data_IF_863310588075
#
_entry.id   IF_863310588075
#
_cell.length_a   1.000
_cell.length_b   1.000
_cell.length_c   1.000
_cell.angle_alpha   90.00
_cell.angle_beta   90.00
_cell.angle_gamma   90.00
#
_symmetry.space_group_name_H-M   'P 1'
#
loop_
_entity.id
_entity.type
_entity.pdbx_description
1 polymer ?
#
# COMPACT_ATOMS: atom_id res chain seq x y z
N UNK A 1 27.11 58.14 24.36
CA UNK A 1 26.26 56.43 25.48
C UNK A 1 25.99 55.97 24.06
N UNK A 2 26.31 54.89 23.32
CA UNK A 2 25.96 54.24 22.11
C UNK A 2 25.41 53.00 23.00
N UNK A 3 23.96 53.13 22.79
CA UNK A 3 22.65 51.72 22.76
C UNK A 3 22.60 50.82 21.86
N UNK A 4 24.25 49.53 22.48
CA UNK A 4 23.64 48.20 21.61
C UNK A 4 22.04 47.70 21.72
N UNK A 5 21.50 47.60 20.76
CA UNK A 5 20.17 46.68 20.56
C UNK A 5 21.06 45.45 20.39
N UNK A 6 20.77 44.56 21.01
CA UNK A 6 20.54 42.97 20.77
C UNK A 6 19.60 42.38 20.61
N UNK A 7 19.51 41.95 19.58
CA UNK A 7 18.75 40.92 18.43
C UNK A 7 18.46 39.92 18.92
N UNK A 8 17.84 39.30 20.23
CA UNK A 8 17.46 38.08 20.31
C UNK A 8 16.83 37.45 18.80
N UNK A 9 17.44 36.48 17.83
CA UNK A 9 16.85 35.75 17.45
C UNK A 9 16.54 34.68 17.82
N UNK A 10 14.82 34.68 18.04
CA UNK A 10 14.54 33.40 18.86
C UNK A 10 14.12 32.42 17.19
N UNK A 11 15.21 31.21 17.59
CA UNK A 11 14.90 30.15 16.73
C UNK A 11 13.69 29.37 16.86
N UNK A 12 12.49 29.88 16.52
CA UNK A 12 11.48 29.04 16.04
C UNK A 12 11.99 27.44 16.22
N UNK A 13 12.21 26.55 17.04
CA UNK A 13 12.32 25.37 17.21
C UNK A 13 10.71 24.71 16.35
N UNK A 14 10.83 24.82 15.04
CA UNK A 14 9.31 24.03 14.31
C UNK A 14 9.42 22.48 15.03
N UNK A 15 8.79 22.56 15.87
CA UNK A 15 8.67 20.68 16.75
C UNK A 15 7.77 20.07 15.42
N UNK A 16 8.32 19.64 13.88
CA UNK A 16 8.17 19.09 12.81
C UNK A 16 6.93 17.74 13.81
N UNK A 17 5.84 17.75 13.70
CA UNK A 17 5.34 16.37 14.01
C UNK A 17 5.49 15.02 13.17
N UNK A 18 5.75 14.25 14.12
CA UNK A 18 6.65 13.04 13.64
C UNK A 18 5.56 11.79 13.37
N UNK A 19 5.42 11.12 12.37
CA UNK A 19 5.24 9.70 12.19
C UNK A 19 6.02 9.34 13.07
N UNK A 20 4.97 8.35 14.30
CA UNK A 20 5.45 7.95 15.51
C UNK A 20 6.57 8.50 16.28
N UNK A 21 6.77 9.02 17.00
CA UNK A 21 6.97 10.13 17.67
C UNK A 21 8.86 9.53 18.10
N UNK A 22 9.79 9.74 17.56
CA UNK A 22 11.28 9.15 17.88
C UNK A 22 11.04 7.50 17.43
N UNK A 23 10.41 7.02 16.38
CA UNK A 23 10.03 5.67 15.76
C UNK A 23 11.12 5.73 14.65
N UNK A 24 11.26 4.17 14.42
CA UNK A 24 12.39 4.04 13.31
C UNK A 24 11.85 4.15 11.79
N UNK A 25 12.80 4.98 11.11
CA UNK A 25 12.06 5.58 9.63
C UNK A 25 12.24 4.45 9.14
N UNK A 26 10.94 4.15 8.32
CA UNK A 26 11.23 3.13 6.98
C UNK A 26 10.77 3.31 5.99
N UNK A 27 11.45 2.52 4.85
CA UNK A 27 10.85 3.12 3.46
C UNK A 27 9.55 2.90 3.27
N UNK A 28 8.73 3.70 2.76
CA UNK A 28 7.47 3.40 2.05
C UNK A 28 6.97 2.38 1.42
N UNK A 29 8.31 2.35 0.08
CA UNK A 29 8.60 1.16 -0.71
C UNK A 29 8.23 -0.45 0.15
N UNK A 30 8.96 -0.41 1.03
CA UNK A 30 8.78 -1.69 1.79
C UNK A 30 7.27 -2.07 2.20
N UNK A 31 6.47 -1.39 2.14
CA UNK A 31 5.30 -1.26 2.54
C UNK A 31 4.21 -0.61 1.31
N UNK A 32 3.72 -1.26 0.28
CA UNK A 32 3.80 -0.20 -0.84
C UNK A 32 1.90 -0.03 -0.43
N UNK A 33 1.36 -1.21 0.77
CA UNK A 33 -0.09 -1.43 0.86
C UNK A 33 -0.48 -0.40 1.47
N UNK A 34 0.54 0.42 2.38
CA UNK A 34 0.26 1.53 3.70
C UNK A 34 -0.03 2.97 3.16
N UNK A 35 -1.38 2.79 3.51
CA UNK A 35 -1.95 4.07 3.30
C UNK A 35 -1.71 5.79 3.65
N UNK A 36 -1.19 6.44 2.91
CA UNK A 36 -1.30 8.04 3.84
C UNK A 36 -2.20 8.61 3.94
N UNK A 37 -3.20 9.01 4.75
CA UNK A 37 -4.80 9.85 4.81
C UNK A 37 -4.32 11.29 6.04
N UNK A 38 -5.28 11.97 6.68
CA UNK A 38 -4.94 12.49 7.86
C UNK A 38 -4.55 11.17 8.91
N UNK A 39 -4.37 9.75 8.52
CA UNK A 39 -4.33 8.70 9.35
C UNK A 39 -3.67 8.07 8.83
N UNK A 40 -3.56 6.53 9.08
CA UNK A 40 -2.87 5.65 8.29
C UNK A 40 -3.67 4.45 8.27
N UNK A 41 -3.66 3.96 7.25
CA UNK A 41 -4.68 3.03 6.91
C UNK A 41 -4.03 1.93 6.08
N UNK A 42 -4.13 0.36 5.64
CA UNK A 42 -4.13 -0.65 5.18
C UNK A 42 -4.96 -0.92 3.86
N UNK A 43 -4.20 -0.93 2.48
CA UNK A 43 -5.57 -2.02 1.85
C UNK A 43 -5.29 -3.22 1.59
N UNK A 44 -6.52 -3.70 1.28
CA UNK A 44 -7.23 -4.96 1.42
C UNK A 44 -7.48 -5.54 0.89
N UNK A 45 -8.11 -6.76 0.45
CA UNK A 45 -9.17 -6.87 -0.46
C UNK A 45 -9.43 -6.29 -1.85
N UNK A 46 -8.01 -5.85 -2.59
CA UNK A 46 -7.87 -5.48 -4.03
C UNK A 46 -8.22 -3.26 -3.86
N UNK A 47 -9.75 -3.57 -3.12
CA UNK A 47 -9.86 -1.88 -3.19
C UNK A 47 -9.84 -1.12 -1.72
N UNK A 48 -9.87 -1.85 -1.15
CA UNK A 48 -10.34 -1.53 0.87
C UNK A 48 -9.58 -0.73 1.43
N UNK A 49 -9.57 0.14 1.99
CA UNK A 49 -8.90 0.76 3.34
C UNK A 49 -9.26 0.06 4.16
N UNK A 50 -8.38 -0.41 5.31
CA UNK A 50 -8.72 -0.95 6.50
C UNK A 50 -7.92 0.16 7.56
N UNK A 51 -9.42 1.09 8.27
CA UNK A 51 -8.33 2.02 9.05
C UNK A 51 -9.32 2.38 10.81
N UNK A 52 -8.67 3.30 11.76
CA UNK A 52 -10.04 3.25 12.19
C UNK A 52 -11.20 4.02 11.78
N UNK A 53 -12.26 3.89 13.07
CA UNK A 53 -13.63 4.50 12.52
C UNK A 53 -13.19 6.01 12.67
N UNK A 54 -12.71 6.89 13.62
CA UNK A 54 -12.76 8.04 13.93
C UNK A 54 -11.96 8.89 12.78
N UNK A 55 -11.05 7.90 12.09
CA UNK A 55 -10.41 8.74 10.89
C UNK A 55 -11.50 8.72 10.01
N UNK A 56 -12.94 8.56 9.92
CA UNK A 56 -13.91 8.95 8.80
C UNK A 56 -14.70 10.31 9.57
N UNK A 57 -14.41 10.47 10.73
CA UNK A 57 -15.09 11.76 11.16
C UNK A 57 -15.28 13.13 11.28
N UNK A 58 -14.04 13.26 10.00
CA UNK A 58 -13.94 14.69 9.89
C UNK A 58 -15.04 15.31 8.98
N UNK A 59 -15.90 16.63 9.30
CA UNK A 59 -16.76 17.12 9.10
C UNK A 59 -16.84 17.58 7.87
N UNK A 60 -16.48 16.97 6.93
CA UNK A 60 -16.79 17.49 5.82
C UNK A 60 -17.56 16.74 4.56
N UNK A 61 -18.27 16.10 5.13
CA UNK A 61 -19.27 15.09 4.09
C UNK A 61 -18.38 14.61 2.32
N UNK A 62 -16.95 15.13 2.31
CA UNK A 62 -16.58 14.78 1.10
C UNK A 62 -15.82 13.89 0.72
N UNK A 63 -15.42 13.25 -0.31
CA UNK A 63 -14.81 12.22 -0.49
C UNK A 63 -13.05 12.45 -0.35
N UNK A 64 -12.50 11.93 -0.01
CA UNK A 64 -11.07 11.93 0.67
C UNK A 64 -10.04 11.30 -0.09
N UNK A 65 -8.76 12.00 -0.21
CA UNK A 65 -7.47 11.47 -0.68
C UNK A 65 -6.84 10.00 -0.22
N UNK A 66 -6.33 9.56 -0.74
CA UNK A 66 -5.82 8.45 -0.13
C UNK A 66 -4.52 8.06 -0.86
N UNK A 67 -3.16 8.21 -0.35
CA UNK A 67 -2.20 8.24 -0.72
C UNK A 67 -1.68 6.82 -0.28
N UNK A 68 -1.02 6.39 -1.73
CA UNK A 68 -0.21 5.33 -1.51
C UNK A 68 1.42 5.40 -2.01
N UNK A 69 1.66 6.20 -0.77
CA UNK A 69 3.24 6.26 -0.70
C UNK A 69 4.40 5.67 -1.61
N UNK A 70 4.13 4.39 -0.97
CA UNK A 70 5.04 2.86 -1.41
C UNK A 70 4.77 2.57 -3.16
N UNK A 71 3.85 2.83 -3.24
CA UNK A 71 3.33 2.14 -4.37
C UNK A 71 3.74 2.66 -5.80
N UNK A 72 3.90 1.75 -6.97
CA UNK A 72 3.86 2.75 -7.57
C UNK A 72 3.46 3.57 -8.25
N UNK A 73 4.23 4.20 -9.16
CA UNK A 73 2.84 5.37 -9.84
C UNK A 73 2.13 5.31 -10.72
N UNK A 74 0.83 5.65 -10.49
CA UNK A 74 -0.40 5.01 -11.72
C UNK A 74 0.19 5.88 -13.06
N UNK A 75 -0.35 5.12 -14.20
CA UNK A 75 -0.55 5.72 -15.57
C UNK A 75 -0.91 7.45 -16.15
N UNK A 76 -1.40 7.54 -14.83
CA UNK A 76 -1.44 8.98 -14.89
C UNK A 76 -0.17 9.56 -13.99
N UNK A 77 0.42 9.26 -13.13
CA UNK A 77 1.30 9.69 -12.18
C UNK A 77 1.03 9.66 -10.76
N UNK A 78 -0.12 9.22 -10.58
CA UNK A 78 -0.35 9.70 -9.40
C UNK A 78 -0.51 8.41 -8.36
N UNK A 79 0.20 8.49 -7.31
CA UNK A 79 -0.47 7.59 -6.24
C UNK A 79 -1.49 7.85 -5.37
N UNK A 80 -2.33 8.80 -5.77
CA UNK A 80 -3.67 8.94 -5.03
C UNK A 80 -4.75 8.57 -5.43
N UNK A 81 -5.79 8.06 -4.50
CA UNK A 81 -6.71 7.36 -4.88
C UNK A 81 -8.48 8.33 -4.44
N UNK A 82 -9.16 7.59 -4.58
CA UNK A 82 -10.45 8.80 -4.36
C UNK A 82 -11.08 7.51 -2.86
N UNK A 83 -11.85 7.68 -1.98
CA UNK A 83 -12.58 7.12 -1.24
C UNK A 83 -14.25 7.24 -2.18
N UNK A 84 -14.95 6.23 -2.37
CA UNK A 84 -16.24 6.53 -2.44
C UNK A 84 -17.16 5.73 -1.25
N UNK A 85 -16.96 5.16 -0.37
CA UNK A 85 -17.46 4.82 0.79
C UNK A 85 -16.77 4.78 1.84
N UNK A 86 -17.21 4.55 2.80
CA UNK A 86 -16.83 4.11 4.34
C UNK A 86 -18.02 3.51 5.06
N UNK A 87 -17.39 2.08 5.47
CA UNK A 87 -18.08 1.25 5.95
C UNK A 87 -17.59 1.00 7.98
N UNK A 88 -18.18 1.58 8.84
CA UNK A 88 -17.75 0.59 10.04
C UNK A 88 -18.50 -0.18 10.66
N UNK A 89 -18.04 -0.89 11.65
CA UNK A 89 -18.67 -2.02 12.02
C UNK A 89 -20.06 -1.52 12.91
N UNK A 90 -19.83 -0.30 13.31
CA UNK A 90 -21.15 0.16 14.25
C UNK A 90 -22.53 -0.10 13.33
N UNK A 91 -22.27 0.44 12.34
CA UNK A 91 -23.79 -0.09 11.43
C UNK A 91 -24.03 -1.32 10.72
N UNK A 92 -22.75 -2.36 11.19
CA UNK A 92 -23.39 -3.90 10.86
C UNK A 92 -23.39 -4.38 12.18
N UNK A 93 -23.01 -4.47 13.22
CA UNK A 93 -23.28 -4.95 14.47
C UNK A 93 -24.10 -3.71 15.76
N UNK A 94 -23.95 -2.63 15.61
CA UNK A 94 -24.26 -1.61 16.58
C UNK A 94 -23.15 -1.92 18.02
N UNK A 95 -22.15 -2.09 17.60
CA UNK A 95 -21.07 -2.01 18.45
C UNK A 95 -20.30 -0.66 18.36
N UNK A 96 -19.56 -0.50 19.94
CA UNK A 96 -18.38 0.69 19.63
C UNK A 96 -17.12 0.22 18.91
N UNK A 97 -16.78 -0.45 18.09
CA UNK A 97 -15.45 -0.46 17.50
C UNK A 97 -14.85 0.41 16.90
N UNK A 98 -13.27 0.48 16.74
CA UNK A 98 -12.98 2.04 16.15
C UNK A 98 -11.88 1.12 14.86
N UNK A 99 -13.10 1.15 13.88
CA UNK A 99 -12.64 0.32 13.14
C UNK A 99 -13.76 0.56 11.30
N UNK A 100 -12.69 0.68 10.69
CA UNK A 100 -13.65 1.39 9.39
C UNK A 100 -13.12 0.40 8.31
N UNK A 101 -13.91 0.31 7.18
CA UNK A 101 -13.28 0.15 5.89
C UNK A 101 -13.59 1.17 4.77
N UNK A 102 -12.50 1.50 4.19
CA UNK A 102 -12.96 2.83 2.95
C UNK A 102 -13.02 2.17 1.72
N UNK A 103 -13.78 2.20 0.88
CA UNK A 103 -14.17 1.53 -0.96
C UNK A 103 -13.24 2.65 -1.39
N UNK A 104 -12.21 2.56 -2.29
CA UNK A 104 -11.59 3.13 -2.82
C UNK A 104 -12.48 2.84 -4.84
N UNK A 105 -12.45 3.91 -5.52
CA UNK A 105 -13.24 4.13 -6.75
C UNK A 105 -12.46 2.87 -7.60
N UNK A 106 -11.35 2.31 -7.21
CA UNK A 106 -10.62 1.38 -8.70
C UNK A 106 -9.54 0.82 -7.16
N UNK A 107 -9.12 0.03 -7.90
CA UNK A 107 -8.09 -1.24 -7.36
C UNK A 107 -6.65 -0.22 -7.17
N UNK A 108 -5.70 0.22 -6.10
CA UNK A 108 -4.33 0.25 -6.06
C UNK A 108 -3.28 -0.10 -7.08
N UNK A 109 -2.24 -0.07 -7.36
CA UNK A 109 -1.49 -0.59 -7.98
C UNK A 109 -0.15 -1.20 -7.20
N UNK A 110 0.08 -2.31 -6.68
CA UNK A 110 0.42 -2.83 -5.63
C UNK A 110 1.78 -4.16 -5.94
N UNK A 111 2.60 -3.96 -6.09
CA UNK A 111 3.22 -5.45 -5.55
C UNK A 111 3.53 -6.01 -4.41
N UNK A 112 3.19 -5.59 -3.71
CA UNK A 112 3.00 -6.45 -2.13
C UNK A 112 2.28 -6.36 -1.21
N UNK A 113 1.57 -6.84 -0.43
CA UNK A 113 0.19 -6.53 0.52
C UNK A 113 0.91 -7.17 2.02
N UNK A 114 0.20 -6.55 3.10
CA UNK A 114 0.25 -7.17 4.53
C UNK A 114 -1.11 -8.32 4.52
N UNK A 115 -0.76 -9.65 4.92
CA UNK A 115 -1.69 -10.29 5.42
C UNK A 115 -2.32 -10.04 6.55
N UNK A 116 -3.80 -10.48 6.46
CA UNK A 116 -4.18 -10.37 8.05
C UNK A 116 -4.11 -11.66 8.78
N UNK A 117 -4.06 -11.86 10.15
CA UNK A 117 -4.25 -13.22 10.80
C UNK A 117 -5.43 -12.84 11.65
N UNK A 118 -6.40 -13.83 11.74
CA UNK A 118 -7.54 -14.22 12.81
C UNK A 118 -7.83 -14.97 13.69
N UNK A 119 -6.31 -15.26 14.33
CA UNK A 119 -5.46 -15.78 15.36
C UNK A 119 -6.29 -15.24 16.37
N UNK A 120 -6.48 -15.33 17.54
CA UNK A 120 -6.80 -14.81 18.97
C UNK A 120 -5.05 -14.35 19.52
N UNK A 121 -4.94 -12.96 19.97
CA UNK A 121 -4.02 -13.03 20.22
C UNK A 121 -3.66 -13.53 21.88
N UNK A 122 -2.58 -14.34 22.04
CA UNK A 122 -2.49 -14.81 23.64
C UNK A 122 -1.76 -13.70 24.40
N UNK A 123 -2.05 -13.86 25.61
CA UNK A 123 -1.29 -12.82 26.53
C UNK A 123 -0.03 -13.30 26.45
N UNK A 124 0.69 -13.32 25.99
CA UNK A 124 2.67 -13.27 26.03
C UNK A 124 3.27 -12.53 26.14
N UNK A 125 3.58 -11.47 27.28
CA UNK A 125 4.40 -10.21 27.38
C UNK A 125 5.60 -10.62 27.03
N UNK A 126 6.19 -10.99 25.87
CA UNK A 126 7.50 -11.27 25.54
C UNK A 126 7.46 -11.31 23.90
N UNK A 127 6.04 -11.28 23.55
CA UNK A 127 5.59 -10.91 21.85
C UNK A 127 5.95 -9.44 21.75
N UNK A 128 6.38 -9.27 20.71
CA UNK A 128 6.87 -7.87 20.01
C UNK A 128 6.17 -7.38 18.95
N UNK A 129 5.30 -6.24 18.86
CA UNK A 129 4.36 -6.10 17.97
C UNK A 129 4.79 -4.99 17.30
N UNK A 130 4.95 -4.67 16.03
CA UNK A 130 5.53 -3.85 14.94
C UNK A 130 4.41 -3.13 14.75
N UNK A 131 4.50 -1.69 14.99
CA UNK A 131 3.46 -0.60 14.78
C UNK A 131 3.97 0.12 13.94
N UNK A 132 2.93 0.53 12.33
CA UNK A 132 3.89 1.52 11.82
C UNK A 132 2.45 2.65 11.36
N UNK A 133 2.97 4.13 10.84
CA UNK A 133 2.77 4.83 10.80
C UNK A 133 2.74 5.92 10.37
N UNK A 134 1.85 7.06 9.27
CA UNK A 134 3.04 8.07 8.65
C UNK A 134 2.55 9.41 9.80
N UNK A 135 1.72 9.38 10.86
CA UNK A 135 1.71 10.40 11.52
C UNK A 135 0.60 11.57 11.07
N UNK A 136 1.69 12.96 10.95
CA UNK A 136 1.64 14.27 10.22
C UNK A 136 2.13 14.34 9.15
N UNK A 137 3.03 13.87 8.73
CA UNK A 137 4.49 14.22 8.53
C UNK A 137 4.52 14.08 7.04
N UNK A 138 3.62 13.90 6.30
CA UNK A 138 3.85 14.06 4.94
C UNK A 138 4.91 13.30 3.89
N UNK A 139 4.52 11.75 4.03
CA UNK A 139 5.29 10.65 3.86
C UNK A 139 6.33 10.04 4.21
N UNK A 140 6.59 10.51 5.74
CA UNK A 140 6.84 9.63 6.19
C UNK A 140 6.84 8.42 6.79
N UNK A 141 7.24 7.17 6.78
CA UNK A 141 6.82 5.80 7.19
C UNK A 141 7.55 5.50 8.49
N UNK A 142 7.56 5.81 9.77
CA UNK A 142 7.97 5.32 10.93
C UNK A 142 7.36 3.84 11.50
N UNK A 143 8.19 3.03 12.65
CA UNK A 143 7.54 1.95 13.35
C UNK A 143 7.89 2.15 14.89
N UNK A 144 7.75 1.54 15.56
CA UNK A 144 7.64 1.27 16.71
C UNK A 144 7.94 -0.02 17.16
N UNK A 145 8.08 -0.57 18.46
CA UNK A 145 7.94 -1.95 18.87
C UNK A 145 7.56 -1.83 20.16
N UNK A 146 6.63 -2.66 20.23
CA UNK A 146 5.80 -2.83 21.57
C UNK A 146 5.61 -4.11 22.53
N UNK A 147 5.34 -4.47 23.38
CA UNK A 147 4.88 -5.49 24.10
C UNK A 147 3.32 -5.04 24.61
N UNK A 148 2.41 -6.21 24.83
CA UNK A 148 1.36 -6.63 25.57
C UNK A 148 1.14 -6.12 26.92
N UNK A 149 0.86 -4.90 27.40
CA UNK A 149 0.40 -4.00 28.58
C UNK A 149 0.12 -5.06 29.64
N UNK A 150 1.35 -4.98 30.77
CA UNK A 150 1.28 -5.97 32.05
C UNK A 150 -0.35 -5.57 32.93
N UNK A 151 -0.29 -4.21 32.60
CA UNK A 151 -1.28 -3.31 34.07
C UNK A 151 -2.87 -3.48 33.40
N UNK A 152 -2.86 -3.39 32.25
CA UNK A 152 -4.60 -3.56 31.85
C UNK A 152 -4.96 -4.73 31.88
N UNK A 153 -6.07 -5.24 31.59
CA UNK A 153 -7.00 -6.42 31.79
C UNK A 153 -7.06 -6.26 30.44
N UNK A 154 -7.50 -7.91 30.27
CA UNK A 154 -7.38 -8.61 28.99
C UNK A 154 -9.15 -8.23 28.54
N UNK A 155 -9.02 -7.83 27.30
CA UNK A 155 -10.53 -7.57 26.35
C UNK A 155 -10.25 -8.00 24.94
N UNK A 156 -11.52 -9.04 24.84
CA UNK A 156 -12.09 -8.84 23.44
C UNK A 156 -11.52 -8.55 22.15
N UNK A 157 -11.58 -7.51 22.95
CA UNK A 157 -11.94 -6.25 21.22
C UNK A 157 -10.59 -5.76 20.92
N UNK A 158 -10.32 -5.09 22.13
CA UNK A 158 -9.12 -4.09 22.58
C UNK A 158 -8.02 -4.73 22.60
N UNK A 159 -7.11 -4.47 22.28
CA UNK A 159 -5.18 -4.72 22.59
C UNK A 159 -4.62 -3.59 23.31
N UNK A 160 -4.21 -3.54 24.11
CA UNK A 160 -3.38 -2.78 25.24
C UNK A 160 -1.55 -2.73 24.92
N UNK A 161 -1.21 -2.14 24.54
CA UNK A 161 0.03 -2.23 23.86
C UNK A 161 1.80 -1.50 24.87
N UNK A 162 2.24 -1.65 25.74
CA UNK A 162 2.78 -0.77 26.44
C UNK A 162 4.54 -0.79 26.23
N UNK A 163 5.28 0.70 25.90
CA UNK A 163 6.51 0.45 25.52
C UNK A 163 7.46 1.15 26.26
N UNK A 164 8.28 0.14 27.15
CA UNK A 164 9.14 0.49 27.93
C UNK A 164 10.33 1.43 27.61
N UNK A 165 10.07 2.57 26.49
CA UNK A 165 11.12 3.49 26.46
C UNK A 165 11.84 3.43 25.09
N UNK A 166 12.06 1.97 24.55
CA UNK A 166 12.42 1.56 23.65
C UNK A 166 12.52 2.39 22.17
N UNK A 167 11.75 2.66 21.46
CA UNK A 167 11.77 3.40 20.39
C UNK A 167 10.37 4.00 19.95
N UNK A 168 10.17 4.77 20.09
CA UNK A 168 8.75 5.60 19.38
C UNK A 168 7.75 5.37 19.93
N UNK A 169 6.80 6.85 20.10
CA UNK A 169 5.51 7.13 19.88
C UNK A 169 4.41 7.08 19.85
N UNK A 170 3.48 6.68 19.36
CA UNK A 170 2.26 6.86 18.70
C UNK A 170 1.75 7.88 19.01
N UNK A 171 1.14 8.88 17.89
CA UNK A 171 1.29 10.39 17.73
C UNK A 171 0.18 10.35 16.76
N UNK A 172 -0.76 11.67 16.67
CA UNK A 172 -1.93 11.85 15.62
C UNK A 172 -1.49 11.83 14.39
N UNK A 173 -2.43 10.74 13.57
CA UNK A 173 -2.37 10.37 12.49
C UNK A 173 -1.08 9.10 11.82
N UNK A 174 -1.19 8.50 13.52
CA UNK A 174 -0.93 6.75 13.61
C UNK A 174 -2.25 6.13 13.41
N UNK A 175 -3.33 6.94 13.70
CA UNK A 175 -4.91 5.79 14.23
C UNK A 175 -4.77 5.33 12.88
N UNK A 176 -5.39 3.95 13.26
CA UNK A 176 -5.31 3.68 11.66
C UNK A 176 -4.66 2.62 11.12
N UNK A 177 -3.12 2.60 11.74
CA UNK A 177 -1.87 2.20 11.27
C UNK A 177 -1.76 0.40 11.52
N UNK A 178 -1.45 -0.64 10.80
CA UNK A 178 -1.72 -1.70 11.41
C UNK A 178 -0.45 -1.97 12.77
N UNK A 179 -1.05 -3.31 13.47
CA UNK A 179 -0.03 -3.73 14.25
C UNK A 179 0.07 -5.33 13.54
N UNK A 180 1.30 -5.08 13.57
CA UNK A 180 2.05 -6.67 13.09
C UNK A 180 2.63 -7.47 14.34
N UNK A 181 1.93 -8.85 14.12
CA UNK A 181 2.75 -9.88 15.09
C UNK A 181 3.07 -11.25 13.95
N UNK A 182 4.18 -11.31 13.94
CA UNK A 182 4.90 -12.56 13.11
C UNK A 182 4.60 -12.17 11.47
N UNK A 183 4.96 -10.75 10.92
CA UNK A 183 4.38 -10.24 9.90
C UNK A 183 2.97 -10.37 9.24
N UNK A 184 2.10 -10.20 10.25
CA UNK A 184 0.38 -9.95 10.12
C UNK A 184 -0.02 -9.53 10.58
N UNK A 185 -0.78 -8.35 10.21
CA UNK A 185 -2.02 -7.87 10.57
C UNK A 185 -3.03 -8.41 11.81
N UNK A 186 -2.48 -8.08 13.22
CA UNK A 186 -3.51 -8.27 14.35
C UNK A 186 -4.61 -7.69 14.88
N UNK A 187 -4.18 -6.52 14.74
CA UNK A 187 -5.10 -5.54 15.15
C UNK A 187 -4.67 -3.80 14.35
N UNK A 188 -5.54 -2.75 14.25
CA UNK A 188 -5.00 -1.75 13.94
C UNK A 188 -5.09 -0.33 15.09
N UNK A 189 -4.11 0.45 14.91
CA UNK A 189 -4.31 1.61 16.24
C UNK A 189 -5.27 2.39 16.03
N UNK A 190 -6.11 2.60 17.19
CA UNK A 190 -6.60 3.49 17.64
C UNK A 190 -6.24 4.88 18.27
N UNK A 191 -5.44 4.59 19.69
CA UNK A 191 -4.88 5.91 19.72
C UNK A 191 -3.73 5.77 21.05
N UNK A 192 -3.51 7.04 21.48
CA UNK A 192 -2.85 6.76 22.97
C UNK A 192 -3.98 6.17 24.16
N UNK A 193 -3.55 5.24 24.36
CA UNK A 193 -3.75 3.99 25.68
C UNK A 193 -3.79 4.92 27.46
N UNK A 194 -4.78 4.64 28.10
CA UNK A 194 -4.86 4.85 29.30
C UNK A 194 -3.86 4.23 30.25
N UNK A 195 -2.34 3.53 29.75
CA UNK A 195 -1.36 2.84 30.61
C UNK A 195 -1.05 3.58 31.63
N UNK A 196 -0.95 3.48 32.55
CA UNK A 196 -0.01 3.55 34.04
C UNK A 196 1.28 3.38 34.26
N UNK A 197 2.93 4.09 33.94
CA UNK A 197 3.42 3.63 34.02
C UNK A 197 3.85 2.55 34.85
N UNK A 198 4.59 1.04 34.93
CA UNK A 198 5.39 0.83 36.39
C UNK A 198 5.87 1.14 37.22
N UNK A 199 5.02 1.06 38.72
CA UNK A 199 5.44 1.60 40.02
C UNK A 199 7.12 1.55 39.44
N UNK A 200 7.80 2.92 40.12
CA UNK A 200 8.99 3.20 39.73
C UNK A 200 9.61 3.57 38.06
N UNK A 201 9.09 3.58 37.20
CA UNK A 201 9.34 4.13 36.18
C UNK A 201 8.79 5.99 36.46
N UNK A 202 9.97 6.48 35.82
CA UNK A 202 9.36 8.19 35.80
C UNK A 202 8.05 8.18 34.61
N UNK A 203 7.26 8.89 35.63
CA UNK A 203 5.72 8.63 34.52
C UNK A 203 5.81 9.27 32.91
N UNK A 204 6.98 10.09 32.93
CA UNK A 204 6.92 11.21 31.63
C UNK A 204 7.46 10.18 30.71
N UNK A 205 7.65 8.92 30.56
CA UNK A 205 8.21 8.32 29.16
C UNK A 205 7.77 6.82 29.34
N UNK A 206 6.35 6.51 30.24
CA UNK A 206 5.65 5.55 29.69
C UNK A 206 4.83 5.93 28.21
N UNK A 207 4.76 5.01 27.19
CA UNK A 207 3.78 4.78 26.18
C UNK A 207 3.14 3.63 26.07
N UNK A 208 1.77 3.60 25.82
CA UNK A 208 0.99 2.97 25.70
C UNK A 208 -0.23 3.07 24.60
N UNK A 209 -0.34 2.00 24.22
CA UNK A 209 -1.43 2.37 22.60
C UNK A 209 -2.30 1.36 23.03
N UNK A 210 -4.23 1.83 22.63
CA UNK A 210 -4.75 0.75 22.35
C UNK A 210 -5.25 0.45 20.83
N UNK A 211 -5.50 -1.01 20.16
CA UNK A 211 -5.74 -1.10 19.41
C UNK A 211 -6.69 -1.76 19.04
N UNK A 212 -7.75 -2.02 17.97
CA UNK A 212 -8.67 -2.70 18.21
C UNK A 212 -8.11 -4.18 17.50
N UNK A 213 -8.99 -5.31 17.66
CA UNK A 213 -8.24 -6.46 17.47
C UNK A 213 -8.66 -6.97 16.25
N UNK A 214 -8.07 -7.42 15.06
CA UNK A 214 -8.90 -8.14 13.96
C UNK A 214 -9.60 -9.16 14.05
N UNK A 215 -9.23 -10.40 14.95
CA UNK A 215 -9.85 -11.56 15.40
C UNK A 215 -11.48 -11.15 15.80
N UNK A 216 -11.61 -9.88 16.92
CA UNK A 216 -13.00 -10.01 16.77
C UNK A 216 -13.76 -9.14 15.73
N UNK A 217 -13.10 -8.75 14.83
CA UNK A 217 -13.98 -7.85 13.54
C UNK A 217 -14.00 -8.83 12.38
N UNK A 218 -13.39 -10.00 12.58
CA UNK A 218 -12.71 -11.35 11.59
C UNK A 218 -14.21 -11.17 10.52
N UNK A 219 -15.34 -11.28 11.12
CA UNK A 219 -16.93 -11.64 10.46
C UNK A 219 -16.85 -10.58 9.98
N UNK A 220 -16.76 -9.70 10.54
CA UNK A 220 -17.38 -7.87 9.53
C UNK A 220 -16.63 -7.89 8.59
N UNK A 221 -15.49 -7.74 8.90
CA UNK A 221 -14.48 -7.56 7.54
C UNK A 221 -14.48 -8.77 6.58
N UNK A 222 -14.38 -10.30 6.33
CA UNK A 222 -15.08 -10.90 5.98
C UNK A 222 -16.37 -10.71 4.94
N UNK A 223 -17.45 -10.05 5.53
CA UNK A 223 -18.63 -9.89 5.24
C UNK A 223 -18.66 -8.93 4.32
N UNK A 224 -17.52 -7.78 4.22
CA UNK A 224 -17.65 -6.56 3.55
C UNK A 224 -16.22 -6.81 2.56
N UNK A 225 -15.44 -7.36 2.84
CA UNK A 225 -14.84 -7.33 1.84
C UNK A 225 -14.37 -8.63 0.12
N UNK A 226 -15.10 -9.85 0.79
CA UNK A 226 -15.61 -10.68 0.75
C UNK A 226 -14.83 -10.97 -0.72
N UNK A 227 -13.55 -11.22 -1.11
CA UNK A 227 -12.81 -11.07 -2.44
C UNK A 227 -11.31 -11.79 -1.44
N UNK A 228 -10.49 -11.82 -2.98
CA UNK A 228 -8.94 -12.36 -2.28
C UNK A 228 -8.82 -11.43 -2.09
N UNK A 229 -7.68 -11.02 -1.77
CA UNK A 229 -6.52 -10.11 -0.95
C UNK A 229 -5.02 -10.54 -1.49
N UNK A 230 -4.35 -9.96 -2.21
CA UNK A 230 -3.35 -10.42 -3.21
C UNK A 230 -2.39 -9.19 -3.79
N UNK A 231 -0.81 -9.13 -3.91
CA UNK A 231 -0.62 -7.94 -4.92
C UNK A 231 -1.47 -7.59 -6.46
N UNK A 232 -1.64 -6.88 -6.61
CA UNK A 232 -2.27 -5.92 -7.93
C UNK A 232 -1.34 -6.05 -9.26
N UNK A 233 0.03 -6.30 -9.14
CA UNK A 233 0.81 -6.18 -10.13
C UNK A 233 1.95 -6.71 -9.87
N UNK A 234 3.19 -7.65 -10.87
CA UNK A 234 4.23 -8.54 -10.39
C UNK A 234 4.65 -8.76 -11.56
N UNK A 235 6.48 -8.77 -11.71
CA UNK A 235 6.54 -9.24 -12.45
C UNK A 235 7.96 -10.59 -12.81
N UNK A 236 7.65 -11.06 -13.79
CA UNK A 236 8.30 -12.26 -14.15
C UNK A 236 9.19 -12.44 -15.32
N UNK A 237 10.47 -12.76 -15.43
CA UNK A 237 11.87 -12.64 -16.00
C UNK A 237 10.96 -13.35 -17.35
N UNK A 238 11.36 -13.28 -18.96
CA UNK A 238 12.09 -14.27 -20.22
C UNK A 238 12.15 -15.48 -19.45
N UNK A 239 11.65 -16.00 -19.74
CA UNK A 239 12.01 -17.86 -19.70
C UNK A 239 11.66 -18.37 -18.13
N UNK A 240 11.71 -17.71 -17.30
CA UNK A 240 10.82 -17.67 -15.52
C UNK A 240 9.96 -18.03 -15.20
N UNK A 241 9.71 -18.48 -13.81
CA UNK A 241 8.14 -18.35 -13.09
C UNK A 241 8.75 -17.30 -11.82
N UNK A 242 7.48 -16.82 -11.58
CA UNK A 242 7.46 -16.17 -10.19
C UNK A 242 6.06 -16.77 -9.60
N UNK A 243 6.17 -16.38 -8.26
CA UNK A 243 5.02 -16.73 -7.25
C UNK A 243 4.47 -15.95 -6.52
N UNK A 244 3.24 -15.48 -6.51
CA UNK A 244 2.01 -14.49 -5.58
C UNK A 244 1.49 -15.10 -4.65
N UNK A 245 1.84 -14.91 -3.30
CA UNK A 245 0.72 -15.39 -2.47
C UNK A 245 -0.67 -14.16 -2.29
N UNK A 246 -1.99 -14.93 -1.85
CA UNK A 246 -3.30 -14.54 -2.02
C UNK A 246 -3.71 -14.45 -0.55
N UNK A 247 -4.39 -14.40 0.29
CA UNK A 247 -5.25 -14.55 1.42
C UNK A 247 -6.59 -14.62 0.64
N UNK A 248 -7.30 -15.25 1.17
CA UNK A 248 -8.81 -15.19 0.82
C UNK A 248 -9.60 -14.86 2.33
N UNK A 249 -10.03 -13.49 1.75
CA UNK A 249 -11.11 -12.77 2.77
C UNK A 249 -12.09 -13.00 2.44
N UNK A 250 -12.78 -14.18 1.72
CA UNK A 250 -14.27 -14.60 1.65
C UNK A 250 -14.85 -14.95 2.79
N UNK A 251 -16.08 -14.94 2.77
CA UNK A 251 -17.26 -15.58 4.25
C UNK A 251 -16.69 -16.80 4.57
N UNK A 252 -16.33 -17.63 3.48
CA UNK A 252 -16.18 -18.93 3.47
C UNK A 252 -15.20 -19.78 3.25
N UNK A 253 -15.22 -21.15 2.95
CA UNK A 253 -14.36 -21.44 1.81
C UNK A 253 -14.76 -21.29 0.07
N UNK A 254 -13.21 -21.27 -0.21
CA UNK A 254 -13.91 -21.08 -1.44
C UNK A 254 -12.73 -21.74 -2.58
N UNK A 255 -13.15 -22.20 -3.32
CA UNK A 255 -12.31 -22.56 -4.82
C UNK A 255 -11.81 -21.78 -6.24
N UNK A 256 -10.59 -21.50 -6.41
CA UNK A 256 -10.23 -20.74 -7.00
C UNK A 256 -10.14 -21.08 -8.93
N UNK A 257 -10.19 -20.75 -9.72
CA UNK A 257 -10.63 -20.75 -10.89
C UNK A 257 -9.74 -19.87 -11.90
N UNK A 258 -8.88 -19.43 -11.57
CA UNK A 258 -7.87 -18.18 -12.21
C UNK A 258 -7.60 -18.66 -13.66
N UNK A 259 -7.86 -17.59 -14.71
CA UNK A 259 -6.87 -17.82 -15.97
C UNK A 259 -6.21 -17.07 -16.18
N UNK A 260 -5.29 -17.11 -17.03
CA UNK A 260 -4.40 -16.18 -17.89
C UNK A 260 -4.61 -15.60 -19.41
N UNK A 261 -3.86 -14.35 -19.43
CA UNK A 261 -3.71 -14.34 -20.89
C UNK A 261 -2.15 -13.66 -20.86
N UNK A 262 -2.08 -12.89 -22.19
CA UNK A 262 -0.66 -12.33 -22.36
C UNK A 262 0.28 -12.95 -22.51
N UNK A 263 1.16 -12.61 -21.92
CA UNK A 263 2.47 -13.38 -22.37
C UNK A 263 3.01 -14.05 -20.84
N UNK A 264 2.17 -14.49 -19.93
CA UNK A 264 2.21 -15.68 -18.74
C UNK A 264 1.03 -16.25 -19.44
N UNK A 265 1.38 -17.67 -18.42
CA UNK A 265 0.98 -19.22 -18.07
C UNK A 265 0.74 -19.36 -16.61
N UNK A 266 -0.34 -20.01 -16.40
CA UNK A 266 0.04 -20.33 -14.77
C UNK A 266 0.44 -21.93 -14.89
N UNK A 267 1.12 -22.16 -14.26
CA UNK A 267 1.73 -23.01 -13.39
C UNK A 267 1.21 -23.84 -12.32
N UNK A 268 0.22 -24.34 -12.75
CA UNK A 268 -1.19 -25.52 -12.01
C UNK A 268 -0.53 -26.16 -11.18
N UNK A 269 0.32 -26.95 -11.51
CA UNK A 269 0.94 -27.77 -10.24
C UNK A 269 1.65 -27.35 -8.96
N UNK A 270 2.06 -26.11 -8.99
CA UNK A 270 2.56 -25.23 -8.12
C UNK A 270 1.87 -24.13 -8.13
N UNK A 271 0.38 -23.93 -8.16
CA UNK A 271 -0.10 -23.09 -7.47
C UNK A 271 -1.33 -23.50 -7.03
N UNK A 272 -1.12 -23.31 -5.43
CA UNK A 272 -2.09 -24.39 -4.67
C UNK A 272 -3.53 -23.55 -4.18
N UNK A 273 -3.64 -22.21 -5.10
CA UNK A 273 -4.86 -21.63 -4.96
C UNK A 273 -5.94 -22.41 -6.01
N UNK A 274 -5.35 -22.95 -6.97
CA UNK A 274 -5.84 -24.18 -7.80
C UNK A 274 -6.55 -25.53 -7.16
N UNK A 275 -5.81 -25.76 -6.22
CA UNK A 275 -5.83 -26.81 -5.67
C UNK A 275 -6.69 -27.49 -4.64
N UNK A 276 -7.74 -27.03 -4.62
CA UNK A 276 -8.87 -27.36 -3.27
C UNK A 276 -9.67 -26.25 -2.96
N UNK A 277 -10.24 -26.46 -1.76
CA UNK A 277 -10.87 -25.24 -0.88
C UNK A 277 -9.94 -24.59 0.02
N UNK A 278 -9.96 -23.01 -0.31
CA UNK A 278 -9.50 -22.28 0.69
C UNK A 278 -10.23 -21.70 1.73
N UNK A 279 -9.86 -21.54 2.88
CA UNK A 279 -10.51 -20.89 4.14
C UNK A 279 -10.40 -19.67 4.42
N UNK A 280 -11.17 -19.38 4.63
CA UNK A 280 -11.03 -17.52 5.45
C UNK A 280 -9.72 -17.82 6.27
N UNK A 281 -8.74 -16.25 5.52
CA UNK A 281 -7.57 -16.15 5.92
C UNK A 281 -6.98 -17.01 5.91
N UNK A 282 -6.73 -17.98 5.04
CA UNK A 282 -5.61 -19.06 4.37
C UNK A 282 -4.93 -17.94 3.52
N UNK A 283 -3.95 -18.61 3.24
CA UNK A 283 -2.61 -17.97 2.44
C UNK A 283 -2.41 -19.38 1.23
N UNK A 284 -2.65 -18.97 -0.10
CA UNK A 284 -2.31 -19.56 -0.70
C UNK A 284 -1.68 -19.25 -2.30
N UNK A 285 -1.26 -19.96 -2.98
CA UNK A 285 0.10 -19.48 -4.20
C UNK A 285 -0.57 -19.66 -5.62
N UNK A 286 -0.27 -18.42 -6.23
CA UNK A 286 -0.24 -18.89 -7.75
C UNK A 286 1.16 -18.91 -8.15
N UNK A 287 1.99 -19.59 -9.45
CA UNK A 287 2.53 -19.80 -9.37
C UNK A 287 2.66 -19.43 -11.05
N UNK A 288 3.56 -18.37 -11.78
CA UNK A 288 3.02 -17.94 -13.28
C UNK A 288 4.46 -17.84 -14.07
N UNK A 289 4.38 -18.54 -15.54
CA UNK A 289 5.54 -18.64 -15.95
C UNK A 289 5.29 -17.47 -16.96
N UNK A 290 6.26 -16.69 -18.14
CA UNK A 290 6.48 -15.85 -19.15
C UNK A 290 7.74 -15.97 -19.75
N UNK A 291 7.35 -16.78 -21.30
CA UNK A 291 8.54 -16.82 -22.13
C UNK A 291 9.01 -15.84 -22.45
N UNK A 292 8.86 -14.68 -22.89
CA UNK A 292 9.40 -13.21 -22.94
C UNK A 292 9.79 -12.16 -21.94
N UNK A 293 9.02 -12.75 -21.40
CA UNK A 293 9.01 -11.33 -19.90
C UNK A 293 8.36 -9.93 -20.18
N UNK A 294 7.32 -10.05 -21.54
CA UNK A 294 5.97 -9.26 -21.85
C UNK A 294 4.75 -8.99 -20.48
N UNK A 295 4.07 -8.01 -21.28
CA UNK A 295 2.91 -8.19 -20.35
C UNK A 295 1.84 -9.09 -20.28
N UNK A 296 1.09 -9.77 -19.36
CA UNK A 296 0.32 -10.43 -19.14
C UNK A 296 0.09 -10.78 -17.54
N UNK A 297 -2.07 -11.51 -17.80
CA UNK A 297 -2.67 -10.94 -16.48
C UNK A 297 -2.90 -12.09 -16.30
N UNK A 298 -3.23 -12.99 -14.95
CA UNK A 298 -3.66 -13.35 -14.11
C UNK A 298 -4.56 -12.84 -13.48
N UNK A 299 -6.05 -13.74 -14.17
CA UNK A 299 -7.35 -13.43 -13.58
C UNK A 299 -7.80 -14.25 -12.45
N UNK A 300 -8.37 -14.12 -11.08
CA UNK A 300 -9.04 -15.14 -10.43
C UNK A 300 -10.66 -15.05 -10.90
N UNK A 301 -11.11 -15.97 -9.57
CA UNK A 301 -12.62 -16.52 -10.26
C UNK A 301 -13.49 -15.07 -10.08
N UNK A 302 -13.26 -14.22 -9.06
CA UNK A 302 -13.75 -13.03 -8.34
C UNK A 302 -13.52 -11.74 -9.40
N UNK A 303 -12.70 -12.17 -10.54
CA UNK A 303 -12.35 -11.01 -11.37
C UNK A 303 -11.48 -10.07 -11.36
N UNK A 304 -10.88 -9.64 -10.00
CA UNK A 304 -9.83 -9.59 -9.53
C UNK A 304 -8.55 -9.87 -10.47
N UNK A 305 -7.26 -8.97 -10.85
CA UNK A 305 -6.07 -9.30 -11.82
C UNK A 305 -5.31 -8.76 -11.11
N UNK A 306 -3.88 -9.56 -11.55
CA UNK A 306 -2.57 -9.47 -11.20
C UNK A 306 -2.51 -9.22 -12.59
N UNK A 307 -1.34 -7.72 -13.20
CA UNK A 307 -0.54 -7.48 -14.04
C UNK A 307 0.73 -7.68 -13.94
N UNK A 308 1.07 -8.64 -14.64
CA UNK A 308 2.69 -8.98 -14.88
C UNK A 308 3.45 -8.17 -16.04
N UNK A 309 4.47 -7.57 -15.82
CA UNK A 309 5.35 -7.16 -16.34
C UNK A 309 4.49 -5.46 -16.97
N UNK A 310 3.46 -5.25 -16.44
CA UNK A 310 3.15 -4.23 -16.92
C UNK A 310 3.67 -2.89 -17.90
N UNK A 311 3.03 -2.65 -19.35
CA UNK A 311 3.64 -1.69 -19.85
C UNK A 311 4.96 -2.64 -20.65
N UNK A 312 5.29 -3.97 -20.53
CA UNK A 312 6.05 -4.64 -21.62
C UNK A 312 5.98 -4.93 -22.59
N UNK A 313 5.72 -4.51 -23.69
CA UNK A 313 5.00 -4.92 -25.25
C UNK A 313 6.00 -5.50 -26.18
N UNK A 314 5.34 -6.46 -26.58
CA UNK A 314 5.73 -7.33 -27.51
C UNK A 314 6.41 -6.44 -28.69
N UNK A 315 7.91 -6.03 -29.29
CA UNK A 315 8.23 -5.58 -30.31
C UNK A 315 7.75 -5.49 -31.72
N UNK A 316 6.42 -4.47 -32.12
CA UNK A 316 6.40 -4.58 -33.19
C UNK A 316 7.41 -4.57 -34.20
N UNK A 317 7.25 -6.19 -35.11
CA UNK A 317 8.05 -5.75 -36.40
C UNK A 317 7.34 -5.02 -37.10
N UNK A 318 7.82 -3.98 -37.52
CA UNK A 318 7.74 -3.61 -39.14
C UNK A 318 7.58 -4.14 -40.06
N UNK A 319 6.25 -3.92 -40.79
CA UNK A 319 5.55 -4.60 -42.17
C UNK A 319 6.72 -4.78 -42.98
N UNK A 320 7.01 -6.29 -43.12
CA UNK A 320 8.04 -6.53 -44.38
C UNK A 320 7.70 -5.21 -45.67
N UNK A 321 7.87 -4.89 -46.36
CA UNK A 321 7.94 -4.01 -47.53
C UNK A 321 7.55 -5.36 -48.61
N UNK A 322 6.10 -4.91 -48.87
CA UNK A 322 5.70 -5.69 -49.31
C UNK A 322 6.36 -5.78 -51.45
N UNK A 323 6.84 -6.69 -51.58
CA UNK A 323 7.96 -6.54 -52.66
C UNK A 323 7.13 -5.57 -53.88
N UNK A 324 7.68 -4.31 -54.10
CA UNK A 324 6.60 -3.80 -55.19
C UNK A 324 6.27 -4.65 -57.00
N UNK A 325 5.59 -5.45 -57.28
CA UNK A 325 5.37 -5.63 -58.14
C UNK A 325 5.40 -5.01 -59.61
N UNK A 326 6.38 -5.13 -60.34
CA UNK A 326 6.74 -4.23 -60.98
C UNK A 326 5.46 -3.60 -62.09
N UNK A 327 6.12 -2.18 -61.86
CA UNK A 327 5.36 -1.01 -62.64
C UNK A 327 6.52 -0.10 -62.84
N UNK A 328 7.41 -0.55 -64.16
CA UNK A 328 7.93 0.38 -64.48
C UNK A 328 7.05 1.75 -65.02
N UNK A 329 7.70 3.11 -64.40
CA UNK A 329 7.69 4.43 -64.75
C UNK A 329 8.95 5.60 -63.57
N UNK A 330 9.79 5.73 -64.29
CA UNK A 330 10.96 6.47 -63.63
C UNK A 330 10.65 7.56 -62.75
N UNK A 331 11.16 8.22 -61.73
CA UNK A 331 11.14 9.65 -61.04
C UNK A 331 12.33 9.21 -60.25
N UNK A 332 13.72 9.60 -60.51
CA UNK A 332 14.39 9.95 -59.52
C UNK A 332 14.45 11.03 -58.41
N UNK A 333 13.58 11.72 -57.62
CA UNK A 333 14.06 12.48 -56.89
C UNK A 333 15.19 12.29 -55.84
N UNK A 334 16.28 12.72 -56.73
CA UNK A 334 17.20 12.34 -55.80
C UNK A 334 17.70 13.15 -55.21
N UNK A 335 19.04 12.75 -54.31
CA UNK A 335 19.74 13.01 -53.38
C UNK A 335 19.82 14.37 -52.85
N UNK A 336 19.37 15.29 -53.26
CA UNK A 336 19.45 17.14 -53.45
C UNK A 336 18.55 17.43 -52.34
N UNK A 337 17.27 17.00 -51.84
CA UNK A 337 16.11 17.06 -51.55
C UNK A 337 16.74 17.33 -49.60
N UNK A 338 17.74 15.98 -49.45
CA UNK A 338 17.81 16.22 -47.64
C UNK A 338 18.54 17.16 -47.73
N UNK A 339 19.79 17.56 -48.75
CA UNK A 339 20.06 18.76 -48.75
C UNK A 339 20.26 19.78 -48.20
N UNK A 340 18.67 20.22 -48.61
CA UNK A 340 18.21 21.82 -48.40
C UNK A 340 17.80 21.78 -47.04
N UNK A 341 17.10 20.84 -46.71
CA UNK A 341 17.03 20.26 -44.71
C UNK A 341 17.88 20.88 -43.80
N UNK A 342 19.12 20.56 -44.55
CA UNK A 342 20.79 20.96 -43.65
C UNK A 342 21.23 21.98 -43.55
N UNK A 343 20.77 22.77 -44.94
CA UNK A 343 21.30 24.26 -44.98
C UNK A 343 20.19 25.45 -44.17
N UNK A 344 19.25 24.76 -43.72
CA UNK A 344 18.54 25.91 -43.69
C UNK A 344 18.58 26.07 -41.84
N UNK A 345 18.89 25.24 -41.44
CA UNK A 345 19.19 25.19 -39.64
C UNK A 345 20.06 25.61 -39.30
N UNK A 346 21.55 25.52 -40.18
CA UNK A 346 22.71 26.28 -39.51
C UNK A 346 22.76 27.68 -40.13
N UNK A 347 21.73 28.51 -40.82
CA UNK A 347 21.29 30.02 -40.72
C UNK A 347 20.81 30.76 -39.86
N UNK A 348 19.99 29.72 -39.34
CA UNK A 348 19.40 30.47 -37.88
C UNK A 348 19.75 30.92 -36.82
N UNK A 349 20.68 29.96 -36.41
CA UNK A 349 21.54 30.18 -35.46
C UNK A 349 22.71 31.58 -35.43
N UNK A 350 22.43 32.51 -36.34
CA UNK A 350 24.07 33.46 -36.55
C UNK A 350 23.16 34.95 -35.99
N UNK A 351 22.05 35.21 -35.65
CA UNK A 351 21.64 36.82 -35.46
C UNK A 351 20.69 36.65 -34.11
N UNK A 352 21.59 36.13 -32.78
CA UNK A 352 21.07 36.41 -32.15
C UNK A 352 22.19 37.35 -30.69
N UNK A 353 22.83 38.14 -31.23
CA UNK A 353 23.64 38.88 -30.26
C UNK A 353 23.76 40.35 -30.75
N UNK A 354 23.28 41.49 -30.66
CA UNK A 354 22.83 42.40 -30.19
C UNK A 354 21.91 43.52 -30.28
N UNK A 355 22.05 43.89 -29.00
CA UNK A 355 20.57 44.65 -28.66
C UNK A 355 19.90 44.34 -26.88
#
# INVERSE_FOLDING_TARGET
MKKTLLAFSILAASTGVHAIENGTPISATDFPSLVEMDCTGTLIGGKWVLTAWHCTWADTGGLRPVNLVGAETNTDGSQSYTQVDAIDENRFNGTASDISLWELARSPEVDKVLFLSNTPIERDLTSEFSIYGFGQTNQKLNSATYQIDNYILDDEELLYLGNDFKNGTIAPGDSGGPILLDNKIVAITNGIGPGEPPVGTPGDNYHSAIATRLSYSQDWILETVNAWHHPTIGTVDAGKSTTIEAQSLHMGAVSDDASASGDIEIDVANSSCLNGLIQPFDICTYTVTSENGYEGTLTLADGQTVVFNKGKSKPVTPPTPTPDEGGSSGGSMGFLSLLALFGFGLLRKGQSRHG
#
